data_IF_698589578019
#
_entry.id   IF_698589578019
#
_cell.length_a   1.000
_cell.length_b   1.000
_cell.length_c   1.000
_cell.angle_alpha   90.00
_cell.angle_beta   90.00
_cell.angle_gamma   90.00
#
_symmetry.space_group_name_H-M   'P 1'
#
loop_
_entity.id
_entity.type
_entity.pdbx_description
1 polymer ?
#
# COMPACT_ATOMS: atom_id res chain seq x y z
N UNK A 1 -11.76 -15.11 74.15
CA UNK A 1 -10.29 -14.12 74.60
C UNK A 1 -9.83 -14.93 73.53
N UNK A 2 -9.81 -14.28 71.96
CA UNK A 2 -9.10 -14.75 71.25
C UNK A 2 -7.70 -13.55 70.69
N UNK A 3 -6.82 -13.91 70.68
CA UNK A 3 -5.89 -13.60 70.07
C UNK A 3 -5.61 -14.29 68.93
N UNK A 4 -5.86 -13.28 67.74
CA UNK A 4 -5.97 -13.18 66.41
C UNK A 4 -4.33 -12.45 66.24
N UNK A 5 -3.54 -13.47 65.94
CA UNK A 5 -1.92 -13.04 65.36
C UNK A 5 -2.59 -12.32 64.34
N UNK A 6 -2.10 -11.15 64.43
CA UNK A 6 -1.23 -10.37 63.31
C UNK A 6 -0.44 -10.90 62.47
N UNK A 7 -0.42 -11.95 61.68
CA UNK A 7 0.34 -11.46 60.85
C UNK A 7 0.41 -10.77 59.96
N UNK A 8 1.86 -9.84 60.03
CA UNK A 8 2.33 -9.17 59.21
C UNK A 8 2.36 -9.38 57.71
N UNK A 9 1.47 -8.60 56.51
CA UNK A 9 0.80 -8.53 55.71
C UNK A 9 1.78 -8.10 54.94
N UNK A 10 3.16 -7.93 54.43
CA UNK A 10 4.12 -7.20 53.84
C UNK A 10 3.74 -7.33 52.44
N UNK A 11 2.98 -6.63 51.98
CA UNK A 11 2.81 -6.23 50.68
C UNK A 11 3.57 -4.70 50.21
N UNK A 12 4.30 -5.12 49.15
CA UNK A 12 5.13 -4.06 48.54
C UNK A 12 4.13 -2.70 47.77
N UNK A 13 3.16 -3.73 47.56
CA UNK A 13 2.07 -2.78 46.35
C UNK A 13 1.15 -3.21 46.49
N UNK A 14 -0.38 -3.17 46.77
CA UNK A 14 -1.55 -3.48 46.73
C UNK A 14 -2.83 -2.20 46.59
N UNK A 15 -3.22 -2.44 45.24
CA UNK A 15 -4.57 -1.59 44.82
C UNK A 15 -5.64 -2.21 43.57
N UNK A 16 -6.81 -2.16 43.57
CA UNK A 16 -7.58 -2.94 43.14
C UNK A 16 -7.86 -1.73 42.01
N UNK A 17 -7.42 -2.80 40.67
CA UNK A 17 -7.96 -2.05 39.00
C UNK A 17 -9.11 -2.68 38.56
N UNK A 18 -9.36 -2.05 37.47
CA UNK A 18 -10.43 -2.16 36.96
C UNK A 18 -10.04 -2.02 35.58
N UNK A 19 -10.73 -3.51 34.82
CA UNK A 19 -9.73 -3.36 33.13
C UNK A 19 -10.59 -2.69 32.65
N UNK A 20 -9.56 -1.73 31.53
CA UNK A 20 -10.16 -0.73 30.94
C UNK A 20 -10.34 -1.55 29.44
N UNK A 21 -10.97 -0.44 28.74
CA UNK A 21 -11.15 -1.16 26.95
C UNK A 21 -9.64 -1.59 26.64
N UNK A 22 -9.06 -0.94 27.19
CA UNK A 22 -7.28 -1.60 26.34
C UNK A 22 -6.79 -2.21 27.47
N UNK A 23 -6.97 -2.98 28.40
CA UNK A 23 -6.91 -4.25 29.19
C UNK A 23 -6.40 -3.98 30.38
N UNK A 24 -5.55 -4.40 31.46
CA UNK A 24 -5.04 -4.13 32.50
C UNK A 24 -4.08 -3.23 32.79
N UNK A 25 -4.01 -2.02 32.85
CA UNK A 25 -2.63 -1.05 33.34
C UNK A 25 -2.09 -1.02 34.44
N UNK A 26 -0.94 -1.05 34.46
CA UNK A 26 0.11 -0.82 35.70
C UNK A 26 -0.29 -0.06 36.52
N UNK A 27 -0.76 0.82 37.71
CA UNK A 27 -0.59 1.78 38.04
C UNK A 27 0.61 3.27 38.43
N UNK A 28 0.26 3.80 37.78
CA UNK A 28 1.66 5.25 37.80
C UNK A 28 2.78 4.70 38.81
N UNK A 29 2.29 4.90 40.06
CA UNK A 29 2.93 4.60 41.56
C UNK A 29 3.55 3.43 41.39
N UNK A 30 3.17 2.25 40.51
CA UNK A 30 4.07 1.22 40.51
C UNK A 30 4.72 0.93 39.54
N UNK A 31 4.70 1.66 38.74
CA UNK A 31 5.53 1.50 37.07
C UNK A 31 6.88 2.32 37.76
N UNK A 32 6.77 3.66 38.68
CA UNK A 32 7.68 4.35 38.78
C UNK A 32 8.80 3.88 40.16
N UNK A 33 8.31 2.95 40.60
CA UNK A 33 8.99 2.33 41.81
C UNK A 33 9.79 0.82 41.04
N UNK A 34 8.71 0.22 39.59
CA UNK A 34 9.18 -0.91 39.56
C UNK A 34 10.36 -1.31 38.04
N UNK A 35 10.26 0.28 37.29
CA UNK A 35 10.96 -0.18 36.38
C UNK A 35 11.64 1.80 35.87
N UNK A 36 12.80 1.44 36.45
CA UNK A 36 13.93 2.26 36.38
C UNK A 36 14.45 1.99 34.48
N UNK A 37 14.50 3.77 34.17
CA UNK A 37 14.91 4.27 32.67
C UNK A 37 15.72 3.53 32.23
N UNK A 38 16.93 2.68 32.72
CA UNK A 38 18.23 2.44 32.45
C UNK A 38 18.56 1.13 32.54
N UNK A 39 17.81 0.04 32.69
CA UNK A 39 18.33 -1.19 32.74
C UNK A 39 16.81 -1.95 32.08
N UNK A 40 16.73 -3.00 31.08
CA UNK A 40 15.81 -3.71 30.48
C UNK A 40 15.70 -4.64 31.43
N UNK A 41 13.66 -4.69 31.81
CA UNK A 41 13.50 -5.74 32.80
C UNK A 41 12.71 -6.49 32.21
N UNK A 42 12.74 -8.07 32.56
CA UNK A 42 12.27 -8.75 31.90
C UNK A 42 11.42 -9.67 32.92
N UNK A 43 10.26 -10.38 32.11
CA UNK A 43 9.05 -10.75 33.11
C UNK A 43 8.41 -12.15 32.54
N UNK A 44 8.18 -13.23 33.73
CA UNK A 44 7.59 -14.80 33.08
C UNK A 44 5.46 -14.28 33.30
N UNK A 45 5.03 -13.75 32.45
CA UNK A 45 3.84 -14.03 32.94
C UNK A 45 2.95 -16.07 33.14
N UNK A 46 2.34 -16.32 34.04
CA UNK A 46 1.74 -17.13 34.07
C UNK A 46 0.03 -17.30 34.77
N UNK A 47 -0.38 -17.85 33.63
CA UNK A 47 -1.64 -18.53 33.99
C UNK A 47 -1.92 -19.99 34.06
N UNK A 48 -2.56 -20.15 35.84
CA UNK A 48 -2.99 -21.04 35.86
C UNK A 48 -3.91 -22.07 35.24
N UNK A 49 -4.12 -23.60 34.79
CA UNK A 49 -5.54 -23.95 33.93
C UNK A 49 -6.90 -23.52 34.21
N UNK A 50 -7.13 -23.34 35.78
CA UNK A 50 -7.88 -22.69 36.45
C UNK A 50 -8.44 -21.32 36.33
N UNK A 51 -7.49 -20.38 35.65
CA UNK A 51 -7.83 -19.12 35.22
C UNK A 51 -7.90 -18.24 36.35
N UNK A 52 -7.80 -18.68 37.94
CA UNK A 52 -8.42 -17.93 38.81
C UNK A 52 -7.00 -16.77 38.90
N UNK A 53 -5.65 -16.57 38.20
CA UNK A 53 -4.94 -15.87 39.16
C UNK A 53 -3.82 -15.81 37.75
N UNK A 54 -2.97 -14.21 37.65
CA UNK A 54 -2.15 -14.16 37.16
C UNK A 54 -1.05 -13.83 37.89
N UNK A 55 0.22 -14.74 37.72
CA UNK A 55 1.71 -14.49 38.45
C UNK A 55 2.34 -13.68 37.45
N UNK A 56 2.70 -12.61 37.52
CA UNK A 56 4.51 -12.04 37.42
C UNK A 56 5.14 -12.13 38.28
N UNK A 57 6.44 -12.56 37.54
CA UNK A 57 7.62 -12.90 38.36
C UNK A 57 8.62 -12.16 37.29
N UNK A 58 10.05 -11.47 38.11
CA UNK A 58 10.87 -10.81 37.51
C UNK A 58 12.19 -12.12 37.02
N UNK A 59 12.53 -11.22 35.87
CA UNK A 59 13.69 -12.47 35.25
C UNK A 59 14.97 -11.46 35.16
N UNK A 60 15.78 -12.21 35.49
CA UNK A 60 17.23 -11.69 34.77
C UNK A 60 17.09 -11.81 33.34
N UNK A 61 18.09 -11.09 33.04
CA UNK A 61 18.36 -11.25 31.45
C UNK A 61 18.94 -12.82 31.09
N UNK A 62 20.02 -13.23 31.63
CA UNK A 62 20.67 -14.47 31.77
C UNK A 62 19.24 -15.55 31.38
N UNK A 63 18.02 -15.67 32.57
CA UNK A 63 16.67 -16.91 32.81
C UNK A 63 16.16 -15.98 32.02
N UNK A 64 15.66 -15.02 31.45
CA UNK A 64 15.14 -14.52 29.88
C UNK A 64 15.46 -15.61 28.66
N UNK A 65 16.28 -15.74 28.61
CA UNK A 65 17.02 -15.88 27.48
C UNK A 65 17.00 -17.17 27.11
N UNK A 66 17.36 -18.12 28.39
CA UNK A 66 17.19 -19.61 28.45
C UNK A 66 15.93 -19.84 28.52
N UNK A 67 14.71 -19.43 29.01
CA UNK A 67 13.22 -19.31 28.91
C UNK A 67 12.68 -19.66 27.85
N UNK A 68 13.15 -18.08 27.07
CA UNK A 68 12.71 -18.20 25.83
C UNK A 68 13.36 -19.19 24.47
N UNK A 69 14.55 -19.76 25.14
CA UNK A 69 14.68 -20.90 23.88
C UNK A 69 14.04 -22.42 24.39
N UNK A 70 14.17 -22.65 25.68
CA UNK A 70 13.22 -23.48 26.38
C UNK A 70 11.76 -23.60 26.02
N UNK A 71 10.91 -22.29 25.78
CA UNK A 71 9.46 -22.17 25.30
C UNK A 71 9.52 -22.58 23.75
N UNK A 72 10.48 -22.43 22.87
CA UNK A 72 10.59 -22.75 21.46
C UNK A 72 11.04 -23.80 21.26
N UNK A 73 11.91 -25.02 22.23
CA UNK A 73 12.23 -26.21 22.18
C UNK A 73 10.93 -27.25 22.53
N UNK A 74 9.94 -26.70 23.72
CA UNK A 74 9.34 -27.34 24.21
C UNK A 74 7.74 -27.14 23.68
N UNK A 75 7.58 -26.87 22.22
CA UNK A 75 6.39 -26.85 21.97
C UNK A 75 5.56 -28.02 21.75
N UNK A 76 4.31 -28.29 22.92
CA UNK A 76 3.63 -29.98 22.80
C UNK A 76 3.44 -29.61 21.34
N UNK A 77 3.29 -30.96 20.59
CA UNK A 77 2.63 -31.65 19.42
C UNK A 77 1.44 -31.62 19.83
N UNK A 78 0.36 -30.65 18.70
CA UNK A 78 -0.76 -30.23 18.72
C UNK A 78 -1.88 -31.62 18.95
N UNK A 79 -2.62 -31.65 20.11
CA UNK A 79 -3.24 -32.47 20.34
C UNK A 79 -4.79 -32.71 19.82
N UNK A 80 -4.65 -33.91 19.02
CA UNK A 80 -5.60 -33.81 17.68
C UNK A 80 -7.22 -33.90 18.95
N UNK A 81 -7.97 -33.02 18.20
CA UNK A 81 -8.93 -32.83 18.65
C UNK A 81 -9.85 -33.87 17.30
N UNK A 82 -10.65 -35.18 17.63
CA UNK A 82 -11.79 -35.59 16.68
C UNK A 82 -13.10 -34.66 15.82
N UNK A 83 -13.23 -35.18 14.67
CA UNK A 83 -13.66 -34.41 14.02
C UNK A 83 -15.26 -33.51 14.30
N UNK A 84 -15.15 -32.84 14.74
CA UNK A 84 -15.97 -31.39 15.14
C UNK A 84 -17.17 -31.54 13.63
N UNK A 85 -17.69 -32.11 12.33
CA UNK A 85 -18.71 -31.82 11.23
C UNK A 85 -19.07 -30.35 11.68
N UNK A 86 -18.14 -28.92 11.54
CA UNK A 86 -18.26 -28.20 10.90
C UNK A 86 -18.34 -28.28 9.26
N UNK A 87 -19.07 -27.49 8.92
CA UNK A 87 -19.46 -27.64 7.08
C UNK A 87 -18.44 -26.94 6.93
N UNK A 88 -17.78 -27.22 5.97
CA UNK A 88 -16.31 -26.71 4.92
C UNK A 88 -16.91 -25.54 4.20
N UNK A 89 -16.47 -24.69 5.40
CA UNK A 89 -16.33 -23.19 4.74
C UNK A 89 -15.09 -23.27 4.31
N UNK A 90 -14.48 -22.96 3.36
CA UNK A 90 -13.44 -22.56 2.24
C UNK A 90 -12.53 -21.76 3.71
N UNK A 91 -10.80 -22.77 3.40
CA UNK A 91 -9.70 -21.95 3.18
C UNK A 91 -9.97 -20.15 3.63
N UNK A 92 -9.65 -19.60 4.49
CA UNK A 92 -9.26 -18.39 5.01
C UNK A 92 -8.16 -18.24 5.08
N UNK A 93 -7.55 -17.78 4.07
CA UNK A 93 -6.02 -17.15 3.62
C UNK A 93 -6.25 -16.20 4.95
N UNK A 94 -4.67 -16.32 5.87
CA UNK A 94 -4.79 -15.53 7.02
C UNK A 94 -4.57 -13.76 6.46
N UNK A 95 -5.81 -13.40 6.78
CA UNK A 95 -5.91 -11.81 6.16
C UNK A 95 -4.89 -11.09 6.88
N UNK A 96 -3.58 -10.98 6.40
CA UNK A 96 -2.72 -9.96 6.90
C UNK A 96 -1.93 -9.29 6.34
N UNK A 97 -1.39 -7.93 6.17
CA UNK A 97 -1.14 -6.89 5.69
C UNK A 97 0.03 -7.45 4.75
N UNK A 98 0.52 -6.81 4.03
CA UNK A 98 1.50 -7.17 2.72
C UNK A 98 2.24 -6.07 2.91
N UNK A 99 3.38 -5.98 3.98
CA UNK A 99 4.22 -4.76 4.12
C UNK A 99 5.42 -4.77 3.33
N UNK A 100 5.86 -5.86 2.57
CA UNK A 100 6.55 -5.45 1.23
C UNK A 100 6.11 -4.92 0.01
N UNK A 101 4.69 -4.92 -0.10
CA UNK A 101 4.20 -4.23 -1.24
C UNK A 101 3.56 -3.04 -0.34
N UNK A 102 3.73 -2.43 0.89
CA UNK A 102 2.82 -0.99 1.19
C UNK A 102 4.41 -0.61 1.42
N UNK A 103 5.58 -0.77 1.98
CA UNK A 103 6.87 -0.16 2.34
C UNK A 103 7.75 -0.27 1.18
N UNK A 104 7.47 -0.01 0.10
CA UNK A 104 8.40 -0.18 -1.16
C UNK A 104 9.48 0.75 -0.93
N UNK A 105 9.28 1.81 -0.37
CA UNK A 105 10.26 2.97 0.17
C UNK A 105 10.38 2.89 1.36
N UNK A 106 11.97 2.73 1.72
CA UNK A 106 12.41 2.67 3.04
C UNK A 106 12.28 4.78 3.28
N UNK A 107 11.86 4.90 4.75
CA UNK A 107 11.52 6.09 5.90
C UNK A 107 12.29 5.99 7.02
N UNK A 108 12.13 7.05 7.61
CA UNK A 108 12.71 6.84 9.05
C UNK A 108 12.10 6.55 10.44
N UNK A 109 10.56 6.73 10.07
CA UNK A 109 9.58 6.43 11.20
C UNK A 109 9.26 4.96 10.82
N UNK A 110 9.60 4.18 9.77
CA UNK A 110 8.68 3.34 9.68
C UNK A 110 8.73 2.03 10.29
N UNK A 111 9.67 1.86 11.50
CA UNK A 111 9.14 1.12 12.55
C UNK A 111 8.13 0.68 13.70
N UNK A 112 8.00 2.07 13.73
CA UNK A 112 7.16 3.16 14.67
C UNK A 112 5.71 3.23 13.95
N UNK A 113 5.58 3.57 12.51
CA UNK A 113 4.57 3.80 11.84
C UNK A 113 3.79 2.37 11.66
N UNK A 114 4.20 1.07 11.31
CA UNK A 114 4.33 -0.10 11.01
C UNK A 114 3.25 -0.84 11.85
N UNK A 115 3.18 -1.20 13.09
CA UNK A 115 2.48 -1.50 13.89
C UNK A 115 1.05 -0.76 14.14
N UNK A 116 1.51 0.67 13.97
CA UNK A 116 -0.26 1.57 14.37
C UNK A 116 -0.90 1.19 12.76
N UNK A 117 0.05 0.94 11.68
CA UNK A 117 -0.89 0.83 10.49
C UNK A 117 -1.61 -0.57 10.18
N UNK A 118 -0.49 -1.83 11.21
CA UNK A 118 -1.07 -3.00 11.13
C UNK A 118 -2.38 -3.13 11.82
N UNK A 119 -2.65 -2.61 13.02
CA UNK A 119 -3.75 -2.24 13.78
C UNK A 119 -4.58 -1.45 13.16
N UNK A 120 -4.50 -0.72 11.89
CA UNK A 120 -5.67 -0.23 11.26
C UNK A 120 -6.34 -1.02 10.43
N UNK A 121 -5.29 -1.58 10.40
CA UNK A 121 -5.17 -2.76 9.42
C UNK A 121 -6.74 -4.00 9.58
N UNK A 122 -6.26 -4.20 10.83
CA UNK A 122 -7.47 -5.15 11.54
C UNK A 122 -8.06 -4.98 11.77
N UNK A 123 -8.31 -3.41 12.40
CA UNK A 123 -9.71 -2.82 12.37
C UNK A 123 -10.98 -2.28 10.86
N UNK A 124 -10.69 -2.86 9.78
CA UNK A 124 -11.11 -2.70 8.78
C UNK A 124 -10.93 -4.06 8.60
N UNK A 125 -10.59 -5.23 9.25
CA UNK A 125 -11.19 -6.76 8.69
C UNK A 125 -12.27 -6.86 10.25
N UNK A 126 -12.11 -5.99 10.95
CA UNK A 126 -13.68 -6.65 11.62
C UNK A 126 -15.29 -6.44 11.28
N UNK A 127 -15.68 -7.73 11.89
CA UNK A 127 -17.36 -7.45 11.14
C UNK A 127 -18.08 -7.28 11.87
N UNK A 128 -18.66 -5.92 12.44
CA UNK A 128 -18.37 -5.33 11.32
C UNK A 128 -17.38 -4.27 11.06
N UNK A 129 -16.81 -3.27 10.19
CA UNK A 129 -15.70 -3.16 10.60
C UNK A 129 -15.38 -1.79 11.64
N UNK A 130 -14.57 -1.21 11.84
CA UNK A 130 -14.47 -0.03 12.91
C UNK A 130 -13.77 0.59 12.05
N UNK A 131 -14.47 1.65 11.24
CA UNK A 131 -13.81 2.45 10.72
C UNK A 131 -13.45 3.73 11.07
N UNK A 132 -13.89 4.33 11.94
CA UNK A 132 -13.58 5.08 13.20
C UNK A 132 -12.58 4.99 13.48
N UNK A 133 -12.42 4.12 14.20
CA UNK A 133 -11.01 3.72 14.78
C UNK A 133 -9.69 3.55 14.03
N UNK A 134 -10.07 2.67 12.68
CA UNK A 134 -9.39 2.41 11.92
C UNK A 134 -8.64 4.08 10.58
N UNK A 135 -9.35 4.40 10.51
CA UNK A 135 -8.79 5.87 10.31
C UNK A 135 -8.53 6.72 11.06
N UNK A 136 -8.86 6.64 12.25
CA UNK A 136 -8.41 7.50 13.37
C UNK A 136 -6.86 7.29 13.93
N UNK A 137 -6.47 5.82 13.67
CA UNK A 137 -4.93 5.67 14.02
C UNK A 137 -4.51 5.71 12.22
N UNK A 138 -5.43 5.74 11.11
CA UNK A 138 -4.60 6.20 10.11
C UNK A 138 -4.31 7.75 9.86
N UNK A 139 -5.00 8.66 10.48
CA UNK A 139 -4.63 10.08 10.91
C UNK A 139 -3.42 10.28 12.06
N UNK A 140 -3.77 9.86 12.43
CA UNK A 140 -2.64 9.59 13.77
C UNK A 140 -1.19 9.43 13.17
N UNK A 141 -1.34 8.25 12.07
CA UNK A 141 -0.28 7.90 11.68
C UNK A 141 0.25 9.32 11.01
N UNK A 142 -0.66 10.18 10.11
CA UNK A 142 0.05 11.19 9.46
C UNK A 142 -0.19 12.39 10.01
N UNK A 143 -0.38 12.42 11.12
CA UNK A 143 0.33 13.70 12.25
C UNK A 143 1.52 13.57 12.77
N UNK A 144 1.38 12.47 13.47
CA UNK A 144 2.63 12.17 14.60
C UNK A 144 3.44 11.74 13.88
N UNK A 145 4.12 11.48 12.68
CA UNK A 145 5.24 10.79 12.30
C UNK A 145 5.70 11.77 10.69
N UNK A 146 5.14 12.81 10.58
CA UNK A 146 5.37 14.03 9.73
C UNK A 146 6.90 14.13 10.17
N UNK A 147 8.26 14.59 9.62
CA UNK A 147 9.04 15.37 9.59
C UNK A 147 8.91 16.61 8.35
N UNK A 148 10.20 17.41 9.24
CA UNK A 148 10.46 18.71 8.49
C UNK A 148 10.97 18.29 6.87
N UNK A 149 10.90 16.89 6.42
CA UNK A 149 11.56 16.59 5.20
C UNK A 149 10.66 16.27 4.55
N UNK A 150 10.43 16.70 3.15
CA UNK A 150 9.20 16.57 2.01
C UNK A 150 9.22 15.17 1.44
N UNK A 151 10.51 15.07 1.39
CA UNK A 151 10.88 13.59 0.24
C UNK A 151 10.32 11.99 1.32
N UNK A 152 10.63 12.23 2.72
CA UNK A 152 10.56 11.67 3.90
C UNK A 152 9.04 11.39 4.03
N UNK A 153 8.15 12.37 3.65
CA UNK A 153 7.06 12.59 4.16
C UNK A 153 6.19 12.23 2.97
N UNK A 154 6.53 12.24 1.54
CA UNK A 154 5.64 11.57 0.57
C UNK A 154 6.12 9.94 0.74
N UNK A 155 7.07 9.45 1.27
CA UNK A 155 7.50 8.12 1.16
C UNK A 155 6.36 7.30 2.52
N UNK A 156 5.93 8.33 3.20
CA UNK A 156 4.64 7.97 4.14
C UNK A 156 3.62 8.02 3.94
N UNK A 157 3.43 8.70 2.96
CA UNK A 157 1.89 9.07 2.59
C UNK A 157 1.99 7.76 1.25
N UNK A 158 2.32 7.69 0.25
CA UNK A 158 3.13 6.96 -0.20
C UNK A 158 2.62 5.61 -0.01
N UNK A 159 3.21 5.24 1.14
CA UNK A 159 3.04 3.56 1.75
C UNK A 159 1.63 3.51 2.54
N UNK A 160 0.65 4.61 2.77
CA UNK A 160 -0.46 4.78 3.33
C UNK A 160 -1.59 4.30 2.02
N UNK A 161 -0.93 4.96 1.32
CA UNK A 161 -1.91 5.21 0.23
C UNK A 161 -2.16 3.32 -0.65
N UNK A 162 -0.63 2.73 -0.40
CA UNK A 162 -0.39 1.23 -1.15
C UNK A 162 -1.67 0.52 0.25
N UNK A 163 -1.47 0.90 1.34
CA UNK A 163 -2.05 -0.38 2.39
C UNK A 163 -3.75 0.31 2.28
N UNK A 164 -4.00 1.62 1.88
CA UNK A 164 -5.55 1.91 1.89
C UNK A 164 -6.47 1.23 0.74
N UNK A 165 -5.41 1.39 -0.47
CA UNK A 165 -5.65 0.71 -1.88
C UNK A 165 -5.65 -0.55 -1.63
N UNK A 166 -5.35 -1.89 -0.12
CA UNK A 166 -5.32 -2.93 -0.34
C UNK A 166 -6.48 -3.12 0.95
N UNK A 167 -6.82 -2.59 1.46
CA UNK A 167 -8.21 -1.95 2.38
C UNK A 167 -9.27 -1.94 1.56
N UNK A 168 -9.46 -0.77 0.33
CA UNK A 168 -9.98 -1.00 -0.19
C UNK A 168 -10.50 -2.25 -1.06
N UNK A 169 -9.24 -2.93 -1.97
CA UNK A 169 -9.51 -4.46 -2.46
C UNK A 169 -10.14 -5.28 -1.76
N UNK A 170 -9.87 -5.65 -0.29
CA UNK A 170 -9.73 -6.77 0.68
C UNK A 170 -11.45 -6.45 1.22
N UNK A 171 -11.38 -5.51 1.96
CA UNK A 171 -12.71 -4.82 2.46
C UNK A 171 -13.52 -4.19 2.05
N UNK A 172 -13.56 -4.19 0.97
CA UNK A 172 -14.73 -3.68 0.04
C UNK A 172 -15.18 -1.60 0.13
N UNK A 173 -14.12 -1.07 0.72
CA UNK A 173 -14.16 0.16 0.97
C UNK A 173 -13.91 1.03 0.12
N UNK A 174 -15.19 1.14 -0.59
CA UNK A 174 -14.50 2.43 -2.25
C UNK A 174 -14.61 3.88 -1.94
N UNK A 175 -14.97 4.28 -0.55
CA UNK A 175 -15.29 5.53 -0.58
C UNK A 175 -13.92 6.40 0.03
N UNK A 176 -12.68 4.82 0.15
CA UNK A 176 -11.37 5.98 0.58
C UNK A 176 -10.93 6.22 -0.37
N UNK A 177 -11.11 5.71 -1.51
CA UNK A 177 -10.41 6.80 -2.73
C UNK A 177 -10.82 8.06 -2.79
N UNK A 178 -11.94 8.50 -2.66
CA UNK A 178 -11.83 9.91 -2.29
C UNK A 178 -10.94 10.01 -0.93
N UNK A 179 -11.20 10.09 0.19
CA UNK A 179 -10.42 10.51 1.33
C UNK A 179 -9.10 10.57 0.69
N UNK A 180 -8.25 9.29 -0.35
CA UNK A 180 -7.17 9.60 -0.26
C UNK A 180 -6.91 10.88 -0.98
N UNK A 181 -7.50 10.90 -2.19
CA UNK A 181 -7.20 11.48 -3.17
C UNK A 181 -7.64 13.34 -2.00
N UNK A 182 -8.39 13.68 -1.48
CA UNK A 182 -9.11 14.81 -0.76
C UNK A 182 -7.71 15.24 0.72
N UNK A 183 -7.62 14.40 1.10
CA UNK A 183 -6.58 14.43 2.07
C UNK A 183 -5.44 14.00 2.06
N UNK A 184 -4.59 12.89 1.40
CA UNK A 184 -3.24 12.24 0.99
C UNK A 184 -2.23 13.64 -0.13
N UNK A 185 -3.30 13.31 -1.30
CA UNK A 185 -2.62 13.84 -2.63
C UNK A 185 -2.00 15.16 -2.64
N UNK A 186 -3.04 15.72 -1.95
CA UNK A 186 -2.49 17.31 -1.42
C UNK A 186 -1.42 17.85 -1.12
N UNK A 187 -0.79 16.69 -0.32
CA UNK A 187 0.72 17.15 0.38
C UNK A 187 1.36 16.26 0.16
N UNK A 188 1.48 15.32 -1.11
CA UNK A 188 2.61 14.98 -1.79
C UNK A 188 3.17 15.75 -2.22
N UNK A 189 4.34 15.93 -1.98
CA UNK A 189 5.55 17.21 -2.30
C UNK A 189 6.21 16.36 -3.84
N UNK A 190 6.38 15.16 -3.47
CA UNK A 190 7.67 14.53 -4.77
C UNK A 190 6.98 14.71 -6.01
N UNK A 191 7.36 15.35 -6.73
CA UNK A 191 6.03 15.21 -8.35
C UNK A 191 6.05 13.45 -8.89
N UNK A 192 7.67 12.99 -8.51
CA UNK A 192 7.61 11.10 -8.87
C UNK A 192 6.70 10.31 -8.06
N UNK A 193 6.47 10.86 -6.70
CA UNK A 193 5.68 9.85 -5.68
C UNK A 193 4.29 10.27 -5.61
N UNK A 194 4.11 11.54 -6.75
CA UNK A 194 2.82 12.07 -6.36
C UNK A 194 1.98 11.48 -7.65
N UNK A 195 2.88 11.28 -8.58
CA UNK A 195 2.27 10.43 -10.25
C UNK A 195 2.08 8.90 -9.72
N UNK A 196 2.85 8.76 -9.04
CA UNK A 196 2.55 7.00 -8.92
C UNK A 196 1.58 6.95 -7.98
N UNK A 197 1.23 7.62 -7.17
CA UNK A 197 0.06 7.75 -6.36
C UNK A 197 -1.23 8.01 -6.79
N UNK A 198 -1.23 9.13 -8.31
CA UNK A 198 -1.97 8.87 -8.67
C UNK A 198 -2.62 7.68 -9.88
N UNK A 199 -1.77 6.90 -10.18
CA UNK A 199 -1.18 5.79 -11.06
C UNK A 199 -2.06 4.58 -10.40
N UNK A 200 -1.69 4.63 -8.73
CA UNK A 200 -1.83 3.10 -7.76
C UNK A 200 -3.82 4.08 -7.64
N UNK A 201 -4.29 4.78 -7.54
CA UNK A 201 -5.59 5.15 -7.20
C UNK A 201 -5.94 5.39 -8.97
N UNK A 202 -5.52 5.50 -10.00
CA UNK A 202 -6.20 5.17 -11.59
C UNK A 202 -6.84 3.67 -11.62
N UNK A 203 -5.62 2.74 -11.17
CA UNK A 203 -5.77 1.67 -11.23
C UNK A 203 -6.82 1.00 -11.09
N UNK A 204 -7.02 1.52 -9.23
CA UNK A 204 -8.43 0.67 -8.77
C UNK A 204 -9.22 1.14 -9.20
N UNK A 205 -9.52 2.55 -9.42
CA UNK A 205 -10.93 2.93 -9.98
C UNK A 205 -11.23 2.59 -10.74
N UNK A 206 -10.31 2.55 -12.15
CA UNK A 206 -11.12 1.10 -12.91
C UNK A 206 -11.70 0.01 -12.56
N UNK A 207 -10.13 -0.56 -11.76
CA UNK A 207 -11.07 -2.20 -11.23
C UNK A 207 -12.38 -2.01 -10.70
N UNK A 208 -12.40 -1.15 -10.10
CA UNK A 208 -13.87 -0.89 -9.52
C UNK A 208 -14.99 0.14 -9.88
N UNK A 209 -14.92 -0.06 -10.99
CA UNK A 209 -15.29 0.58 -11.70
C UNK A 209 -16.23 2.30 -11.77
N UNK A 210 -15.15 2.41 -11.19
CA UNK A 210 -15.64 4.35 -10.75
C UNK A 210 -15.05 4.71 -11.55
N UNK A 211 -15.50 5.14 -12.98
CA UNK A 211 -14.83 5.77 -14.11
C UNK A 211 -14.49 7.37 -13.85
N UNK A 212 -15.67 7.81 -13.60
CA UNK A 212 -15.43 9.72 -12.85
C UNK A 212 -14.36 9.48 -12.48
N UNK A 213 -13.64 9.08 -11.16
CA UNK A 213 -12.88 8.54 -10.47
C UNK A 213 -11.33 8.46 -11.37
N UNK A 214 -11.60 7.91 -12.24
CA UNK A 214 -9.88 7.18 -13.30
C UNK A 214 -9.77 8.23 -13.92
N UNK A 215 -10.88 9.15 -14.99
CA UNK A 215 -10.92 10.20 -15.58
C UNK A 215 -10.34 11.83 -14.91
N UNK A 216 -10.88 11.87 -13.78
CA UNK A 216 -9.83 12.67 -12.65
C UNK A 216 -8.86 12.78 -12.44
N UNK A 217 -8.42 10.79 -12.24
CA UNK A 217 -6.90 10.85 -12.25
C UNK A 217 -5.66 10.69 -13.11
N UNK A 218 -6.39 10.55 -13.98
CA UNK A 218 -5.72 10.51 -15.31
C UNK A 218 -6.08 11.98 -16.16
N UNK A 219 -6.57 12.97 -15.71
CA UNK A 219 -6.37 14.53 -16.12
C UNK A 219 -5.16 14.87 -14.94
N UNK A 220 -5.30 14.36 -13.96
CA UNK A 220 -4.21 15.07 -12.69
C UNK A 220 -2.41 14.44 -13.30
N UNK A 221 -2.35 13.17 -13.39
CA UNK A 221 -1.44 12.69 -14.48
C UNK A 221 -0.66 13.38 -15.96
N UNK A 222 -1.84 14.00 -16.51
CA UNK A 222 -1.64 14.15 -17.88
C UNK A 222 -0.94 15.52 -17.63
N UNK A 223 -1.68 15.88 -16.40
CA UNK A 223 -1.19 17.39 -15.94
C UNK A 223 -0.02 17.39 -15.60
N UNK A 224 0.33 16.75 -14.32
CA UNK A 224 1.83 16.47 -14.26
C UNK A 224 2.51 16.26 -15.39
N UNK A 225 2.92 15.20 -16.27
CA UNK A 225 3.34 15.10 -17.63
C UNK A 225 3.39 16.55 -18.12
N UNK A 226 2.23 17.01 -18.33
CA UNK A 226 2.70 18.61 -18.82
C UNK A 226 3.44 19.52 -18.40
N UNK A 227 3.59 19.24 -17.24
CA UNK A 227 4.65 20.41 -16.24
C UNK A 227 5.92 19.82 -16.34
N UNK A 228 5.59 18.60 -16.92
CA UNK A 228 7.55 18.57 -17.74
C UNK A 228 8.49 19.66 -18.67
N UNK A 229 9.45 19.74 -18.48
CA UNK A 229 10.07 21.05 -19.55
C UNK A 229 9.89 19.86 -20.93
N UNK A 230 10.01 20.28 -22.47
CA UNK A 230 10.11 19.63 -23.35
C UNK A 230 11.33 18.91 -23.72
N UNK A 231 12.40 19.48 -22.97
CA UNK A 231 13.58 19.36 -23.27
C UNK A 231 13.84 17.60 -22.37
N UNK A 232 13.19 17.56 -21.43
CA UNK A 232 13.00 16.60 -20.31
C UNK A 232 11.69 14.89 -21.08
N UNK A 233 12.26 14.81 -22.68
CA UNK A 233 11.55 13.52 -23.51
C UNK A 233 11.47 12.60 -22.32
N UNK A 234 12.61 12.08 -21.87
CA UNK A 234 12.48 10.57 -21.31
C UNK A 234 11.59 10.73 -19.74
N UNK A 235 11.41 11.69 -19.15
CA UNK A 235 10.76 11.99 -18.16
C UNK A 235 9.21 11.46 -18.16
N UNK A 236 9.25 12.95 -19.25
CA UNK A 236 7.25 12.72 -20.00
C UNK A 236 7.17 11.06 -20.96
N UNK A 237 8.67 10.47 -21.58
CA UNK A 237 8.27 9.24 -21.76
C UNK A 237 7.37 8.27 -20.94
N UNK A 238 9.02 8.32 -20.28
CA UNK A 238 8.46 7.34 -18.62
C UNK A 238 7.00 7.64 -18.00
N UNK A 239 6.42 8.50 -17.98
CA UNK A 239 5.32 8.96 -17.42
C UNK A 239 4.23 8.36 -18.24
N UNK A 240 3.86 8.38 -19.16
CA UNK A 240 3.60 8.64 -20.41
C UNK A 240 3.21 6.45 -20.81
N UNK A 241 4.31 5.62 -20.49
CA UNK A 241 4.65 4.45 -20.62
C UNK A 241 3.74 3.76 -18.72
N UNK A 242 4.03 4.48 -17.86
CA UNK A 242 3.65 4.04 -16.64
C UNK A 242 2.06 4.18 -16.85
N UNK A 243 1.49 5.40 -17.58
CA UNK A 243 0.30 5.39 -17.68
C UNK A 243 -0.80 4.50 -18.20
N UNK A 244 0.27 4.33 -19.60
CA UNK A 244 -0.68 3.27 -20.44
C UNK A 244 -0.31 1.96 -19.78
N UNK A 245 0.29 1.91 -18.77
CA UNK A 245 0.60 0.23 -17.97
C UNK A 245 -0.13 0.03 -17.53
N UNK A 246 -0.98 0.99 -16.82
CA UNK A 246 -1.72 1.14 -15.84
C UNK A 246 -3.18 0.69 -16.56
N UNK A 247 -3.35 1.53 -17.64
CA UNK A 247 -4.71 1.22 -18.33
C UNK A 247 -4.75 0.40 -19.57
N UNK A 248 -4.44 -0.35 -19.95
CA UNK A 248 -3.71 -1.24 -20.68
C UNK A 248 -4.34 -2.61 -20.20
N UNK A 249 -5.87 -3.28 -20.64
CA UNK A 249 -5.77 -4.62 -20.74
C UNK A 249 -6.93 -3.79 -19.45
N UNK A 250 -7.65 -2.56 -19.53
CA UNK A 250 -8.24 -2.51 -18.29
C UNK A 250 -9.54 -1.97 -18.83
N UNK A 251 -11.08 -2.64 -18.58
CA UNK A 251 -12.03 -2.20 -19.08
C UNK A 251 -12.15 0.09 -18.84
N UNK A 252 -12.35 0.62 -20.01
CA UNK A 252 -12.35 2.06 -19.60
C UNK A 252 -13.39 2.24 -20.83
N UNK A 253 -13.89 3.68 -20.37
CA UNK A 253 -14.83 4.14 -21.14
C UNK A 253 -13.79 5.36 -22.10
N UNK A 254 -14.91 5.38 -23.57
CA UNK A 254 -14.62 5.73 -24.81
C UNK A 254 -13.88 7.04 -24.40
N UNK A 255 -14.36 8.26 -23.38
CA UNK A 255 -13.96 9.43 -22.78
C UNK A 255 -12.25 9.42 -22.48
N UNK A 256 -12.06 8.42 -21.53
CA UNK A 256 -11.01 8.00 -21.36
C UNK A 256 -10.34 7.34 -22.37
N UNK A 257 -10.43 6.92 -23.20
CA UNK A 257 -9.46 6.53 -24.70
C UNK A 257 -8.81 7.83 -25.24
N UNK A 258 -10.41 9.06 -25.91
CA UNK A 258 -10.02 9.35 -26.31
C UNK A 258 -9.28 10.62 -25.78
N UNK A 259 -9.08 11.07 -24.12
CA UNK A 259 -8.22 11.98 -23.89
C UNK A 259 -6.53 11.00 -23.52
N UNK A 260 -6.71 9.66 -23.50
CA UNK A 260 -5.26 9.54 -23.87
C UNK A 260 -4.42 9.35 -25.46
N UNK A 261 -5.65 9.24 -26.37
CA UNK A 261 -5.04 9.54 -27.86
C UNK A 261 -4.95 10.80 -28.31
N UNK A 262 -5.36 11.40 -27.54
CA UNK A 262 -5.58 13.09 -28.33
C UNK A 262 -4.11 13.43 -27.73
N UNK A 263 -4.22 12.90 -26.40
CA UNK A 263 -2.86 13.52 -25.68
C UNK A 263 -1.61 13.03 -26.29
N UNK A 264 -1.89 11.64 -26.50
CA UNK A 264 0.22 10.82 -27.18
C UNK A 264 0.11 11.47 -28.43
N UNK A 265 -1.18 11.49 -29.47
CA UNK A 265 -0.69 12.45 -30.67
C UNK A 265 0.43 13.97 -30.14
N UNK A 266 -0.84 14.79 -29.53
CA UNK A 266 -0.18 16.26 -29.34
C UNK A 266 1.24 16.27 -28.85
N UNK A 267 1.87 15.10 -28.35
CA UNK A 267 3.39 15.08 -27.94
C UNK A 267 3.92 14.53 -28.92
N UNK A 268 3.66 13.47 -29.88
CA UNK A 268 4.41 12.45 -30.87
C UNK A 268 4.24 13.59 -32.41
N UNK A 269 3.32 14.52 -32.42
CA UNK A 269 3.46 15.52 -33.56
C UNK A 269 5.13 16.47 -33.35
N UNK A 270 5.34 16.97 -32.32
CA UNK A 270 6.20 17.72 -31.44
C UNK A 270 7.61 17.29 -31.40
N UNK A 271 7.94 15.72 -31.52
CA UNK A 271 9.41 15.10 -31.89
C UNK A 271 9.70 14.73 -32.97
N UNK A 272 10.88 15.22 -32.78
CA UNK A 272 11.80 14.96 -34.34
C UNK A 272 12.91 13.37 -34.26
N UNK A 273 12.85 13.08 -32.98
CA UNK A 273 13.82 11.88 -32.32
C UNK A 273 12.91 11.07 -32.75
N UNK A 274 13.41 10.00 -33.58
CA UNK A 274 12.53 8.50 -34.21
C UNK A 274 12.94 7.39 -32.62
N UNK A 275 13.30 7.66 -31.77
CA UNK A 275 13.23 6.79 -30.58
C UNK A 275 11.70 6.91 -29.72
N UNK A 276 11.74 7.81 -29.55
CA UNK A 276 10.41 8.65 -28.75
C UNK A 276 9.57 8.57 -29.69
N UNK A 277 8.96 8.43 -30.94
CA UNK A 277 8.52 8.40 -32.16
C UNK A 277 7.97 7.01 -32.25
N UNK A 278 8.86 5.96 -31.87
CA UNK A 278 9.00 4.58 -32.09
C UNK A 278 7.76 4.19 -30.76
N UNK A 279 8.20 4.81 -29.49
CA UNK A 279 7.17 4.60 -28.27
C UNK A 279 6.03 5.22 -28.51
N UNK A 280 5.60 6.43 -29.48
CA UNK A 280 4.25 6.89 -29.40
C UNK A 280 3.36 5.63 -29.95
N UNK A 281 4.40 4.93 -31.10
CA UNK A 281 3.13 3.74 -31.88
C UNK A 281 2.87 2.81 -31.02
N UNK A 282 4.30 2.07 -30.13
CA UNK A 282 3.95 1.20 -28.58
C UNK A 282 2.80 1.68 -28.19
N UNK A 283 2.78 3.15 -27.81
CA UNK A 283 1.76 3.44 -26.43
C UNK A 283 0.19 3.11 -27.28
N UNK A 284 -0.02 3.71 -28.83
CA UNK A 284 -0.97 3.35 -29.47
C UNK A 284 -1.26 1.92 -29.72
N UNK A 285 -0.35 1.05 -29.88
CA UNK A 285 -0.70 -0.31 -29.55
C UNK A 285 -1.03 -0.59 -28.43
N UNK A 286 -0.65 -0.56 -27.26
CA UNK A 286 -1.19 -1.03 -26.40
C UNK A 286 -2.27 -0.37 -25.66
N UNK A 287 -2.86 0.67 -26.38
CA UNK A 287 -4.21 1.46 -25.97
C UNK A 287 -4.94 0.68 -27.17
N UNK A 288 -4.44 -0.15 -28.23
CA UNK A 288 -5.47 -1.17 -29.24
C UNK A 288 -5.84 0.01 -30.12
N UNK A 289 -4.80 1.50 -30.61
CA UNK A 289 -5.27 2.26 -31.65
C UNK A 289 -4.49 2.07 -32.62
N UNK A 290 -4.91 0.16 -33.43
CA UNK A 290 -4.03 -0.03 -34.19
C UNK A 290 -3.70 0.25 -35.26
N UNK A 291 -4.50 0.90 -36.28
CA UNK A 291 -4.41 1.57 -37.90
C UNK A 291 -3.53 2.76 -37.14
N UNK A 292 -4.08 3.41 -36.45
CA UNK A 292 -3.16 4.90 -36.12
C UNK A 292 -1.69 4.64 -35.60
N UNK A 293 -1.34 3.50 -35.00
CA UNK A 293 -0.24 2.95 -34.67
C UNK A 293 0.51 2.56 -35.71
N UNK A 294 -0.31 2.10 -36.74
CA UNK A 294 0.09 1.31 -38.14
C UNK A 294 0.68 2.49 -39.24
N UNK A 295 -0.28 3.68 -39.12
CA UNK A 295 -0.30 5.08 -39.93
C UNK A 295 1.20 4.95 -39.75
N UNK A 296 1.16 5.84 -38.31
CA UNK A 296 2.74 6.75 -37.88
C UNK A 296 3.68 5.67 -37.94
N UNK A 297 4.45 4.13 -37.52
CA UNK A 297 5.00 3.63 -37.86
C UNK A 297 5.47 3.43 -39.59
N UNK A 298 4.53 3.41 -40.89
CA UNK A 298 4.80 3.48 -41.50
C UNK A 298 5.06 5.12 -42.01
N UNK A 299 4.58 6.10 -41.80
CA UNK A 299 5.37 7.44 -41.73
C UNK A 299 6.56 7.30 -41.51
N UNK A 300 7.36 6.88 -40.16
CA UNK A 300 7.91 6.75 -39.83
C UNK A 300 9.53 5.36 -40.57
N UNK A 301 8.91 4.55 -40.92
CA UNK A 301 9.63 3.80 -41.45
C UNK A 301 10.02 4.41 -42.92
N UNK A 302 9.26 5.35 -43.90
CA UNK A 302 9.55 6.01 -44.95
C UNK A 302 10.57 7.75 -44.63
N UNK A 303 10.10 7.83 -43.45
CA UNK A 303 11.38 8.66 -43.35
C UNK A 303 12.80 8.60 -42.93
N UNK A 304 12.66 6.85 -42.16
CA UNK A 304 13.96 6.75 -41.95
C UNK A 304 15.23 6.48 -42.95
N UNK A 305 16.47 7.12 -42.81
CA UNK A 305 17.10 6.57 -44.08
C UNK A 305 17.52 4.82 -43.94
N UNK A 306 18.28 4.34 -45.07
CA UNK A 306 17.95 2.88 -45.68
C UNK A 306 19.12 2.14 -44.36
N UNK A 307 20.06 2.91 -44.29
CA UNK A 307 21.16 2.09 -43.35
C UNK A 307 20.84 2.55 -41.56
N UNK A 308 19.77 3.33 -41.60
CA UNK A 308 19.70 3.32 -40.32
C UNK A 308 19.12 2.13 -39.48
N UNK A 309 20.05 2.40 -38.27
CA UNK A 309 19.73 0.91 -37.22
C UNK A 309 18.51 0.47 -36.67
N UNK A 310 17.59 1.58 -36.87
CA UNK A 310 15.87 1.48 -36.64
C UNK A 310 14.93 1.14 -37.80
N UNK A 311 15.78 1.00 -39.16
CA UNK A 311 14.75 0.36 -40.20
C UNK A 311 14.39 -1.07 -39.86
N UNK A 312 14.89 -1.78 -39.30
CA UNK A 312 14.48 -3.01 -38.75
C UNK A 312 13.61 -3.41 -37.34
N UNK A 313 13.67 -2.58 -36.89
CA UNK A 313 12.92 -2.67 -35.85
C UNK A 313 11.51 -1.87 -36.07
N UNK A 314 11.54 -0.94 -36.82
CA UNK A 314 9.91 -0.26 -37.03
C UNK A 314 9.28 -1.45 -38.21
N UNK A 315 10.47 -1.99 -39.49
CA UNK A 315 10.03 -3.40 -40.38
C UNK A 315 8.96 -4.11 -39.13
N UNK A 316 9.68 -4.76 -37.83
CA UNK A 316 8.84 -5.56 -37.36
C UNK A 316 7.58 -5.27 -36.88
N UNK A 317 8.03 -4.04 -36.16
CA UNK A 317 6.26 -2.93 -35.69
C UNK A 317 5.07 -3.25 -36.69
N UNK A 318 5.90 -2.45 -38.06
CA UNK A 318 4.85 -2.78 -39.24
C UNK A 318 4.28 -4.02 -39.45
N UNK A 319 5.08 -4.95 -39.21
CA UNK A 319 4.61 -6.62 -39.83
C UNK A 319 3.69 -6.56 -38.97
N UNK A 320 3.86 -6.54 -37.44
CA UNK A 320 3.02 -6.72 -36.48
C UNK A 320 1.90 -5.90 -36.91
N UNK A 321 1.10 -4.61 -36.76
CA UNK A 321 0.50 -4.36 -36.65
C UNK A 321 -0.59 -4.76 -37.77
N UNK A 322 0.55 -4.66 -39.47
CA UNK A 322 -0.67 -5.03 -40.25
C UNK A 322 -1.27 -6.41 -39.64
N UNK A 323 -1.10 -7.50 -39.02
CA UNK A 323 -1.59 -8.42 -38.92
C UNK A 323 -2.34 -8.16 -37.43
N UNK A 324 -2.14 -7.03 -36.58
CA UNK A 324 -3.28 -7.09 -35.44
C UNK A 324 -4.74 -7.03 -35.72
N UNK A 325 -5.49 -7.51 -34.86
CA UNK A 325 -6.50 -7.56 -35.19
C UNK A 325 -7.10 -5.96 -35.07
N UNK A 326 -7.76 -5.28 -36.41
CA UNK A 326 -8.36 -4.10 -35.92
C UNK A 326 -9.22 -3.72 -34.78
N UNK A 327 -9.37 -2.69 -34.02
CA UNK A 327 -10.47 -2.61 -33.10
C UNK A 327 -10.82 -1.25 -32.53
N UNK A 328 -10.51 -0.59 -33.60
CA UNK A 328 -10.47 0.61 -34.17
C UNK A 328 -12.55 1.28 -34.26
N UNK A 329 -13.25 0.43 -33.79
CA UNK A 329 -15.04 0.94 -33.32
C UNK A 329 -15.04 1.37 -31.94
N UNK A 330 -13.83 1.88 -31.20
CA UNK A 330 -13.74 3.33 -30.34
C UNK A 330 -13.70 4.39 -30.88
N UNK A 331 -15.05 5.10 -31.42
CA UNK A 331 -15.17 6.65 -31.53
C UNK A 331 -13.96 7.25 -32.36
N UNK A 332 -14.40 7.95 -33.52
CA UNK A 332 -13.49 8.65 -34.61
C UNK A 332 -13.75 10.06 -33.76
#
# INVERSE_FOLDING_TARGET
MAEDKKQDNDFFFQNVIKKTKTGITFPKELREALFDEKEDTFFKITVPKEKNKIVLEFLSETEAKNLSEEILSSKPKVLEKSPIKMKEEATIEKIAPNWSEYFIYDFKNREKVQPILESAFYKFAETPADIDDAMGRIKYALVSFLTATKTENAKLYFSIIKLLIDVIKRFNQPNLIDWIFEKIIPNMESKFLYEQALLELLEISLRIKRFEKAELFIFYVLRNIDDYPRSELYNIFNSFKQLVKKVRHIERTDKIDLLLKEKLMEYGEGIQDNDYKIQVVEFLEDLNYIELAYGLAKAIQKSLPPDSVKVDEIRKIVKRLYTAPITEDKIN
#
